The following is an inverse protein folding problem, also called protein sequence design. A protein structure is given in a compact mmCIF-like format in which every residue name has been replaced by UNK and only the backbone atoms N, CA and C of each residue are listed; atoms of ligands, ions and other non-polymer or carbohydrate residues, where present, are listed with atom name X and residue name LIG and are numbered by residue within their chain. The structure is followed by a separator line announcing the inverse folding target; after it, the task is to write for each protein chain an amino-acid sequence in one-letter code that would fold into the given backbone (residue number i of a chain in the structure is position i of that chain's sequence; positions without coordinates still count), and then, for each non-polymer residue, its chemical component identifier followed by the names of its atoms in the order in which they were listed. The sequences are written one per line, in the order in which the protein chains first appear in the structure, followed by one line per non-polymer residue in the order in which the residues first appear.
data_IF_126181786057
#
_entry.id   IF_126181786057
#
_cell.length_a   1.000
_cell.length_b   1.000
_cell.length_c   1.000
_cell.angle_alpha   90.00
_cell.angle_beta   90.00
_cell.angle_gamma   90.00
#
_symmetry.space_group_name_H-M   'P 1'
#
loop_
_entity.id
_entity.type
_entity.pdbx_description
1 polymer ?
#
# COMPACT_ATOMS: atom_id res chain seq x y z
N UNK A 1 -25.62 5.94 -7.22
CA UNK A 1 -25.36 4.70 -7.20
C UNK A 1 -25.02 3.77 -5.64
N UNK A 2 -25.13 2.87 -5.61
CA UNK A 2 -25.28 2.40 -3.93
C UNK A 2 -24.44 2.45 -3.15
N UNK A 3 -24.05 3.15 -2.00
CA UNK A 3 -23.19 3.15 -1.01
C UNK A 3 -23.26 1.62 -0.07
N UNK A 4 -23.20 0.47 -0.51
CA UNK A 4 -23.50 -0.18 0.18
C UNK A 4 -22.11 -0.24 1.58
N UNK A 5 -22.99 -0.37 3.00
CA UNK A 5 -22.22 -0.21 4.34
C UNK A 5 -21.02 -1.36 4.20
N UNK A 6 -19.67 -0.77 3.62
CA UNK A 6 -18.83 -1.17 4.09
C UNK A 6 -18.81 -2.02 5.22
N UNK A 7 -18.70 -3.23 5.26
CA UNK A 7 -18.29 -4.09 6.99
C UNK A 7 -17.25 -3.17 7.69
N UNK A 8 -17.60 -3.44 8.56
CA UNK A 8 -16.94 -2.45 9.94
C UNK A 8 -15.38 -3.05 9.72
N UNK A 9 -14.76 -4.49 9.53
CA UNK A 9 -13.78 -5.30 8.95
C UNK A 9 -13.26 -4.35 8.02
N UNK A 10 -14.07 -4.24 6.45
CA UNK A 10 -13.47 -3.76 5.46
C UNK A 10 -12.68 -2.28 5.91
N UNK A 11 -13.93 -1.73 6.81
CA UNK A 11 -12.93 -0.10 7.09
C UNK A 11 -11.76 0.10 7.89
N UNK A 12 -11.76 -1.26 8.65
CA UNK A 12 -10.77 -1.12 9.79
C UNK A 12 -9.39 -1.45 9.05
N UNK A 13 -9.38 -2.85 8.04
CA UNK A 13 -8.33 -2.50 7.31
C UNK A 13 -7.86 -1.98 6.42
N UNK A 14 -8.94 -1.07 5.66
CA UNK A 14 -8.60 -0.03 5.20
C UNK A 14 -7.76 1.17 5.32
N UNK A 15 -8.57 1.84 7.00
CA UNK A 15 -7.55 2.51 7.76
C UNK A 15 -5.92 1.89 8.07
N UNK A 16 -5.99 0.80 7.89
CA UNK A 16 -4.87 0.21 8.90
C UNK A 16 -3.65 0.16 7.13
N UNK A 17 -4.60 0.16 6.02
CA UNK A 17 -3.30 -0.25 4.77
C UNK A 17 -3.35 1.66 4.82
N UNK A 18 -3.98 3.07 4.81
CA UNK A 18 -3.54 4.13 4.64
C UNK A 18 -2.52 4.26 5.39
N UNK A 19 -2.64 4.11 6.90
CA UNK A 19 -1.60 4.38 7.88
C UNK A 19 -0.24 4.05 7.69
N UNK A 20 -0.11 2.54 6.91
CA UNK A 20 1.07 1.69 6.68
C UNK A 20 1.82 2.38 5.22
N UNK A 21 0.60 3.89 4.41
CA UNK A 21 1.18 3.66 2.93
C UNK A 21 2.50 4.64 3.19
N UNK A 22 2.89 5.14 4.06
CA UNK A 22 4.27 6.37 3.84
C UNK A 22 5.50 5.12 3.81
N UNK A 23 5.18 3.93 4.52
CA UNK A 23 6.54 3.44 4.87
C UNK A 23 6.20 2.19 3.47
N UNK A 24 5.42 1.98 3.14
CA UNK A 24 5.08 1.13 1.76
C UNK A 24 5.83 2.20 0.98
N UNK A 25 5.29 3.05 0.51
CA UNK A 25 5.81 4.27 -0.33
C UNK A 25 7.39 4.16 -0.47
N UNK A 26 7.73 4.75 0.50
CA UNK A 26 9.41 4.55 0.68
C UNK A 26 10.05 3.14 0.26
N UNK A 27 9.42 2.00 1.37
CA UNK A 27 10.25 0.71 0.97
C UNK A 27 9.62 0.23 -0.55
N UNK A 28 8.68 0.95 -1.24
CA UNK A 28 8.33 0.41 -2.83
C UNK A 28 9.71 1.11 -3.71
N UNK A 29 10.47 2.13 -3.27
CA UNK A 29 11.22 2.83 -4.12
C UNK A 29 11.21 3.09 -5.48
N UNK A 30 9.67 3.89 -5.54
CA UNK A 30 9.29 4.26 -7.36
C UNK A 30 9.83 5.41 -7.88
N UNK A 31 10.23 5.40 -8.62
CA UNK A 31 10.43 6.89 -9.45
C UNK A 31 9.47 8.06 -9.32
N UNK A 32 9.18 9.03 -9.28
CA UNK A 32 8.11 10.10 -9.94
C UNK A 32 8.09 9.90 -11.56
N UNK A 33 6.71 10.23 -11.64
CA UNK A 33 6.74 10.38 -13.30
C UNK A 33 7.69 11.75 -13.77
N UNK A 34 7.69 11.64 -14.68
CA UNK A 34 8.99 12.13 -15.47
C UNK A 34 7.96 13.20 -16.64
N UNK A 35 6.40 13.91 -16.10
CA UNK A 35 6.40 14.72 -17.08
C UNK A 35 5.05 14.46 -18.15
N UNK A 36 5.78 12.58 -17.91
CA UNK A 36 4.75 11.67 -18.81
C UNK A 36 3.95 10.56 -18.34
N UNK A 37 2.55 10.42 -18.46
CA UNK A 37 1.74 9.21 -17.91
C UNK A 37 2.78 7.93 -18.10
N UNK A 38 2.49 7.11 -16.87
CA UNK A 38 2.60 5.48 -17.29
C UNK A 38 1.88 4.63 -17.76
N UNK A 39 2.66 3.96 -18.98
CA UNK A 39 1.90 2.86 -19.79
C UNK A 39 0.73 2.28 -19.00
N UNK A 40 -0.35 1.49 -19.25
CA UNK A 40 -0.42 0.13 -18.45
C UNK A 40 0.35 -0.57 -17.77
N UNK A 41 1.00 -1.44 -18.93
CA UNK A 41 2.27 -2.52 -18.34
C UNK A 41 3.35 -1.91 -16.94
N UNK A 42 3.44 -0.20 -16.97
CA UNK A 42 4.17 0.40 -15.88
C UNK A 42 3.53 0.36 -14.80
N UNK A 43 2.08 0.81 -14.62
CA UNK A 43 1.19 1.27 -13.73
C UNK A 43 0.96 -0.31 -12.96
N UNK A 44 0.73 -1.65 -14.32
CA UNK A 44 1.01 -3.00 -13.29
C UNK A 44 2.00 -3.69 -12.68
N UNK A 45 3.01 -3.28 -13.19
CA UNK A 45 4.71 -3.60 -12.31
C UNK A 45 4.90 -2.28 -11.05
N UNK A 46 4.63 -1.76 -11.13
CA UNK A 46 4.37 -0.23 -10.55
C UNK A 46 3.38 -0.99 -9.27
N UNK A 47 1.97 -1.29 -9.45
CA UNK A 47 1.09 -2.33 -8.61
C UNK A 47 1.88 -3.22 -7.89
N UNK A 48 2.04 -4.15 -8.47
CA UNK A 48 2.69 -5.21 -7.85
C UNK A 48 3.84 -4.83 -7.55
N UNK A 49 4.53 -3.97 -7.34
CA UNK A 49 6.28 -3.60 -6.76
C UNK A 49 5.39 -2.87 -5.00
N UNK A 50 3.99 -1.95 -4.96
CA UNK A 50 3.54 -1.70 -4.05
C UNK A 50 2.97 -2.80 -2.99
N UNK A 51 2.19 -4.25 -3.78
CA UNK A 51 1.78 -5.11 -2.85
C UNK A 51 2.90 -5.86 -2.37
N UNK A 52 3.92 -6.09 -3.01
CA UNK A 52 5.07 -6.91 -2.26
C UNK A 52 5.55 -6.12 -1.44
N UNK A 53 5.82 -4.36 -1.31
CA UNK A 53 6.35 -3.65 -0.11
C UNK A 53 5.20 -3.27 1.05
N UNK A 54 4.07 -3.57 0.80
CA UNK A 54 3.22 -3.68 1.35
C UNK A 54 2.99 -4.77 2.46
N UNK A 55 3.14 -5.88 2.14
CA UNK A 55 3.63 -6.94 2.66
C UNK A 55 4.99 -7.08 3.94
N UNK A 56 6.17 -6.66 3.35
CA UNK A 56 6.99 -6.12 4.17
C UNK A 56 6.75 -4.68 4.97
N UNK A 57 5.97 -3.94 4.77
CA UNK A 57 5.50 -3.01 5.55
C UNK A 57 5.11 -3.85 7.22
N UNK A 58 4.13 -4.48 6.55
CA UNK A 58 3.19 -4.82 7.63
C UNK A 58 4.14 -6.21 8.65
N UNK A 59 5.12 -6.60 7.96
CA UNK A 59 5.89 -7.21 9.05
C UNK A 59 6.34 -6.77 9.61
N UNK A 60 7.38 -5.62 9.07
CA UNK A 60 7.96 -4.34 10.09
C UNK A 60 7.50 -4.40 11.11
N UNK A 61 6.12 -3.09 10.74
CA UNK A 61 5.38 -2.62 11.81
C UNK A 61 4.69 -3.69 12.64
N UNK A 62 4.77 -5.17 12.73
CA UNK A 62 4.30 -6.08 13.71
C UNK A 62 5.59 -6.68 14.54
N UNK A 63 6.92 -6.57 13.93
CA UNK A 63 8.24 -7.07 14.21
C UNK A 63 8.41 -5.82 15.35
N UNK A 64 7.86 -4.19 14.79
CA UNK A 64 8.19 -2.86 15.89
C UNK A 64 7.43 -3.06 17.46
N UNK A 65 5.97 -3.46 17.05
CA UNK A 65 4.91 -3.35 18.13
C UNK A 65 5.12 -4.81 18.83
N UNK A 66 5.58 -6.15 17.96
CA UNK A 66 5.43 -6.91 19.17
C UNK A 66 6.60 -7.29 20.09
N UNK A 67 7.59 -6.25 20.28
CA UNK A 67 8.82 -6.06 21.38
C UNK A 67 9.32 -7.67 21.29
N UNK A 68 10.88 -7.24 21.59
CA UNK A 68 11.65 -8.61 21.91
C UNK A 68 11.61 -8.96 23.07
#
# INVERSE_FOLDING_TARGET
MADAPQSPDLQQKYRQFLDLLPLTIALAGLHQSEGRPFTEDQIEGRGLTIKIAYRVARNVAKECLSGS
#
